data_IF_720641220793
#
_entry.id   IF_720641220793
#
_cell.length_a   1.000
_cell.length_b   1.000
_cell.length_c   1.000
_cell.angle_alpha   90.00
_cell.angle_beta   90.00
_cell.angle_gamma   90.00
#
_symmetry.space_group_name_H-M   'P 1'
#
loop_
_entity.id
_entity.type
_entity.pdbx_description
1 polymer ?
#
# COMPACT_ATOMS: atom_id res chain seq x y z
N UNK A 1 -19.88 19.01 15.02
CA UNK A 1 -20.38 17.19 14.91
C UNK A 1 -18.88 17.23 15.67
N UNK A 2 -17.68 17.07 14.90
CA UNK A 2 -16.70 16.03 15.44
C UNK A 2 -15.84 16.56 16.78
N UNK A 3 -16.30 17.59 16.31
CA UNK A 3 -15.57 18.71 18.25
C UNK A 3 -15.82 17.49 19.38
N UNK A 4 -16.93 17.15 19.33
CA UNK A 4 -17.42 16.27 20.89
C UNK A 4 -17.76 14.84 20.34
N UNK A 5 -17.08 14.61 19.36
CA UNK A 5 -17.29 13.00 18.89
C UNK A 5 -16.38 12.76 20.29
N UNK A 6 -17.13 11.50 20.91
CA UNK A 6 -15.94 10.11 20.86
C UNK A 6 -15.05 9.24 20.04
N UNK A 7 -14.94 9.37 18.84
CA UNK A 7 -14.59 8.58 17.78
C UNK A 7 -14.07 9.47 16.71
N UNK A 8 -13.32 9.27 16.34
CA UNK A 8 -12.54 9.93 15.34
C UNK A 8 -11.92 8.50 14.19
N UNK A 9 -12.71 8.74 12.84
CA UNK A 9 -12.03 7.79 11.70
C UNK A 9 -11.84 8.67 10.62
N UNK A 10 -10.27 8.53 9.87
CA UNK A 10 -9.64 9.12 9.47
C UNK A 10 -9.42 8.36 8.57
N UNK A 11 -8.62 8.82 6.99
CA UNK A 11 -7.96 7.66 5.82
C UNK A 11 -8.28 6.52 6.27
N UNK A 12 -9.10 5.83 6.39
CA UNK A 12 -9.72 4.26 6.80
C UNK A 12 -9.72 3.39 5.88
N UNK A 13 -9.64 3.38 4.36
CA UNK A 13 -9.46 2.63 3.35
C UNK A 13 -11.08 2.19 3.26
N UNK A 14 -11.95 1.90 4.00
CA UNK A 14 -13.02 1.84 3.81
C UNK A 14 -14.22 2.19 2.79
N UNK A 15 -15.16 1.51 2.29
CA UNK A 15 -15.41 1.71 1.00
C UNK A 15 -16.87 3.01 1.70
N UNK A 16 -16.61 4.28 1.12
CA UNK A 16 -17.58 5.49 1.16
C UNK A 16 -18.86 5.36 1.86
N UNK A 17 -19.68 4.36 1.51
CA UNK A 17 -21.07 3.72 2.04
C UNK A 17 -20.97 3.61 3.34
N UNK A 18 -19.79 2.21 3.96
CA UNK A 18 -19.24 1.91 5.31
C UNK A 18 -18.70 3.17 6.20
N UNK A 19 -18.19 4.05 5.82
CA UNK A 19 -17.36 5.08 5.94
C UNK A 19 -18.57 6.17 6.75
N UNK A 20 -19.43 6.68 5.69
CA UNK A 20 -20.30 7.46 6.01
C UNK A 20 -21.77 6.93 6.97
N UNK A 21 -21.38 5.46 7.08
CA UNK A 21 -22.77 4.57 8.31
C UNK A 21 -21.78 4.72 9.16
N UNK A 22 -20.74 4.24 9.32
CA UNK A 22 -19.41 4.24 11.17
C UNK A 22 -19.46 5.67 11.71
N UNK A 23 -19.15 6.44 10.63
CA UNK A 23 -19.01 8.10 11.33
C UNK A 23 -20.29 8.96 11.58
N UNK A 24 -21.59 8.31 10.72
CA UNK A 24 -22.72 9.18 11.66
C UNK A 24 -23.26 8.41 12.77
N UNK A 25 -23.01 7.13 12.67
CA UNK A 25 -23.29 6.29 14.01
C UNK A 25 -22.87 7.02 15.34
N UNK A 26 -21.67 7.13 15.05
CA UNK A 26 -21.03 7.77 16.26
C UNK A 26 -20.61 9.21 16.21
N UNK A 27 -21.74 9.88 15.38
CA UNK A 27 -21.86 11.26 15.12
C UNK A 27 -20.57 12.16 14.96
N UNK A 28 -19.92 11.58 14.23
CA UNK A 28 -18.97 11.74 13.22
C UNK A 28 -19.10 12.80 11.61
N UNK A 29 -18.63 13.83 11.32
CA UNK A 29 -19.07 13.64 9.60
C UNK A 29 -17.87 13.16 8.62
N UNK A 30 -17.94 12.35 7.87
CA UNK A 30 -16.76 11.64 7.34
C UNK A 30 -16.18 12.70 6.34
N UNK A 31 -14.90 11.72 7.08
CA UNK A 31 -13.34 12.76 6.58
C UNK A 31 -12.59 11.84 5.47
N UNK A 32 -13.08 12.14 4.05
CA UNK A 32 -12.39 11.49 2.99
C UNK A 32 -11.18 11.38 2.84
N UNK A 33 -10.52 12.81 2.53
CA UNK A 33 -9.53 13.17 2.04
C UNK A 33 -9.32 14.48 2.44
N UNK A 34 -8.69 13.86 3.44
CA UNK A 34 -7.97 15.46 4.70
C UNK A 34 -6.26 15.71 4.22
N UNK A 35 -6.21 16.85 3.41
CA UNK A 35 -4.91 17.73 4.00
C UNK A 35 -5.27 18.61 4.87
N UNK A 36 -4.29 17.91 5.86
CA UNK A 36 -4.18 18.19 7.10
C UNK A 36 -3.04 19.47 7.15
N UNK A 37 -2.40 19.85 6.40
CA UNK A 37 -1.15 20.71 6.43
C UNK A 37 -1.39 21.78 6.66
N UNK A 38 -1.21 22.53 7.29
CA UNK A 38 -1.23 24.27 7.05
C UNK A 38 -0.42 24.52 6.57
N UNK A 39 -1.00 25.93 5.65
CA UNK A 39 -0.35 26.58 4.32
C UNK A 39 0.46 27.65 5.02
N UNK A 40 1.71 27.36 6.29
CA UNK A 40 2.36 27.67 6.99
C UNK A 40 3.48 27.51 6.33
N UNK A 41 4.18 28.44 6.48
CA UNK A 41 5.96 28.09 5.63
C UNK A 41 6.91 28.93 6.56
N UNK A 42 7.78 28.15 7.17
CA UNK A 42 8.57 29.26 7.88
C UNK A 42 10.17 28.26 7.44
N UNK A 43 10.92 29.43 7.43
CA UNK A 43 12.23 29.38 6.91
C UNK A 43 13.14 28.84 7.65
N UNK A 44 13.89 27.51 7.41
CA UNK A 44 14.78 27.17 8.04
C UNK A 44 15.60 28.09 9.15
N UNK A 45 15.61 27.87 10.14
CA UNK A 45 16.51 28.74 11.08
C UNK A 45 17.25 27.60 12.21
N UNK A 46 18.48 27.50 11.24
CA UNK A 46 19.69 27.36 12.02
C UNK A 46 20.12 27.73 13.47
N UNK A 47 19.93 29.28 13.76
CA UNK A 47 19.85 29.25 15.62
C UNK A 47 18.69 28.84 16.60
N UNK A 48 17.26 29.27 15.56
CA UNK A 48 16.79 28.41 16.70
C UNK A 48 16.89 27.08 16.81
N UNK A 49 17.32 26.36 15.66
CA UNK A 49 17.52 25.03 16.25
C UNK A 49 18.47 24.47 17.00
N UNK A 50 19.62 25.15 16.95
CA UNK A 50 20.86 25.18 18.32
C UNK A 50 20.69 25.33 19.23
N UNK A 51 19.41 26.72 19.69
CA UNK A 51 19.33 27.38 20.95
C UNK A 51 17.95 25.81 21.94
N UNK A 52 17.31 25.56 20.58
CA UNK A 52 16.19 24.43 21.24
C UNK A 52 16.91 23.00 21.87
N UNK A 53 17.70 22.52 20.99
CA UNK A 53 17.98 21.58 21.35
C UNK A 53 19.10 20.91 22.47
N UNK A 54 20.13 21.91 22.22
CA UNK A 54 21.19 22.24 23.27
C UNK A 54 20.55 21.68 24.53
N UNK A 55 19.60 22.03 25.18
CA UNK A 55 18.99 21.89 26.17
C UNK A 55 18.56 20.39 26.80
N UNK A 56 18.61 19.44 25.10
CA UNK A 56 17.82 18.28 25.44
C UNK A 56 19.12 17.11 24.97
N UNK A 57 20.22 17.51 24.73
CA UNK A 57 21.25 16.89 24.28
C UNK A 57 22.15 16.85 25.53
N UNK A 58 22.36 18.13 26.45
CA UNK A 58 23.65 18.15 27.38
C UNK A 58 22.86 17.29 28.61
N UNK A 59 21.56 17.08 28.62
CA UNK A 59 20.65 16.18 29.61
C UNK A 59 20.78 14.88 29.20
N UNK A 60 20.91 14.27 28.07
CA UNK A 60 21.04 12.70 27.28
C UNK A 60 22.41 12.16 27.71
N UNK A 61 23.37 12.94 27.16
CA UNK A 61 24.98 13.02 26.74
C UNK A 61 25.83 12.75 27.50
N UNK A 62 25.57 11.88 28.86
CA UNK A 62 26.56 11.60 30.27
C UNK A 62 27.98 10.29 29.72
N UNK A 63 27.43 9.40 28.78
CA UNK A 63 28.45 8.04 28.40
C UNK A 63 29.23 8.48 27.73
N UNK A 64 30.59 8.30 28.03
CA UNK A 64 31.58 8.74 27.65
C UNK A 64 32.64 7.65 26.12
N UNK A 65 31.41 6.96 25.76
CA UNK A 65 31.78 5.71 25.33
C UNK A 65 30.38 5.79 23.88
N UNK A 66 30.46 6.75 23.34
CA UNK A 66 29.64 7.27 22.12
C UNK A 66 30.27 6.20 21.08
N UNK A 67 29.87 5.43 20.20
CA UNK A 67 30.30 5.10 18.43
C UNK A 67 30.20 6.37 17.80
N UNK A 68 31.39 6.41 16.86
CA UNK A 68 31.58 7.95 16.06
C UNK A 68 30.06 7.93 15.29
N UNK A 69 29.47 7.08 14.86
CA UNK A 69 28.50 7.30 14.64
C UNK A 69 27.47 7.75 15.76
N UNK A 70 27.14 7.90 16.17
CA UNK A 70 26.27 8.71 17.35
C UNK A 70 27.00 9.67 17.72
N UNK A 71 27.92 10.06 17.84
CA UNK A 71 28.97 11.43 17.68
C UNK A 71 28.35 12.31 16.32
N UNK A 72 28.57 11.26 15.61
CA UNK A 72 28.11 12.33 13.87
C UNK A 72 26.66 12.51 13.96
N UNK A 73 25.67 11.65 14.63
CA UNK A 73 23.92 11.92 14.69
C UNK A 73 23.59 13.00 15.78
N UNK A 74 24.21 13.19 16.47
CA UNK A 74 24.06 13.95 17.46
C UNK A 74 24.32 15.45 17.34
N UNK A 75 25.93 15.68 16.28
CA UNK A 75 25.99 16.78 15.76
C UNK A 75 25.29 17.31 14.67
N UNK A 76 24.55 16.59 14.05
CA UNK A 76 24.04 16.55 12.58
C UNK A 76 22.16 16.69 12.66
N UNK A 77 21.88 15.67 13.55
CA UNK A 77 20.02 15.51 13.93
C UNK A 77 19.56 16.80 14.01
N UNK A 78 19.61 17.89 14.40
CA UNK A 78 19.55 19.22 14.52
C UNK A 78 19.32 19.56 13.19
N UNK A 79 20.15 19.37 12.34
CA UNK A 79 19.82 19.95 11.00
C UNK A 79 19.05 19.02 10.22
N UNK A 80 19.14 17.50 10.74
CA UNK A 80 18.32 16.69 9.92
C UNK A 80 16.84 16.72 10.04
N UNK A 81 16.25 17.10 11.14
CA UNK A 81 15.00 17.10 11.52
C UNK A 81 13.84 17.99 10.66
N UNK A 82 12.72 17.42 9.97
CA UNK A 82 11.70 18.17 9.98
C UNK A 82 11.12 19.27 10.33
N UNK A 83 11.15 20.53 9.60
CA UNK A 83 10.72 21.25 10.10
C UNK A 83 9.17 21.63 10.77
N UNK A 84 8.22 20.30 10.35
CA UNK A 84 7.22 20.08 11.18
C UNK A 84 7.40 19.82 12.90
N UNK A 85 8.42 19.20 12.79
CA UNK A 85 9.06 19.20 14.45
C UNK A 85 9.52 20.09 15.26
N UNK A 86 10.20 21.01 14.47
CA UNK A 86 10.95 22.38 14.65
C UNK A 86 10.27 23.67 14.97
N UNK A 87 10.65 24.08 13.56
CA UNK A 87 9.73 25.60 13.52
C UNK A 87 8.38 25.60 13.17
N UNK A 88 7.28 24.88 12.72
CA UNK A 88 6.26 24.53 12.63
C UNK A 88 5.24 23.60 13.29
N UNK A 89 6.34 23.11 14.43
CA UNK A 89 5.34 22.52 15.55
C UNK A 89 4.30 22.83 16.16
N UNK A 90 4.78 24.09 16.50
CA UNK A 90 3.61 24.66 17.39
C UNK A 90 2.24 25.25 16.48
N UNK A 91 2.27 25.72 15.12
CA UNK A 91 1.45 25.69 14.47
C UNK A 91 0.77 24.70 13.93
N UNK A 92 1.70 23.41 13.91
CA UNK A 92 0.67 22.25 13.50
C UNK A 92 0.06 21.32 14.96
N UNK A 93 0.11 21.80 15.87
CA UNK A 93 -0.17 21.48 17.38
C UNK A 93 -1.34 21.90 17.53
N UNK A 94 -1.84 23.25 17.17
CA UNK A 94 -2.87 24.13 17.10
C UNK A 94 -3.80 23.81 15.81
N UNK A 95 -3.27 23.73 14.87
CA UNK A 95 -3.96 23.26 13.20
C UNK A 95 -5.24 22.34 13.81
N UNK A 96 -5.72 20.94 14.60
CA UNK A 96 -6.16 20.44 14.87
C UNK A 96 -7.86 21.05 15.15
N UNK A 97 -7.86 22.51 15.85
CA UNK A 97 -8.96 22.97 16.46
C UNK A 97 -9.49 23.53 14.96
N UNK A 98 -8.64 24.54 14.12
CA UNK A 98 -9.43 24.75 12.74
C UNK A 98 -9.40 23.99 12.00
N UNK A 99 -9.57 22.30 11.79
CA UNK A 99 -9.89 21.26 10.99
C UNK A 99 -11.06 21.32 12.19
N UNK A 100 -11.65 21.38 13.35
CA UNK A 100 -13.06 20.90 14.20
C UNK A 100 -12.56 19.35 13.98
N UNK A 101 -11.24 19.08 14.71
CA UNK A 101 -11.32 17.53 14.82
C UNK A 101 -11.41 17.63 16.63
N UNK A 102 -11.95 15.86 16.72
CA UNK A 102 -12.17 16.02 18.28
C UNK A 102 -11.31 16.51 19.54
N UNK A 103 -12.07 17.17 20.66
CA UNK A 103 -11.06 17.60 21.78
C UNK A 103 -10.34 16.71 22.09
N UNK A 104 -11.11 15.25 22.83
CA UNK A 104 -11.00 14.40 23.89
C UNK A 104 -12.07 13.46 23.08
N UNK A 105 -11.18 12.64 22.24
CA UNK A 105 -11.67 11.13 22.14
C UNK A 105 -11.76 10.05 22.25
N UNK A 106 -12.32 9.04 22.12
CA UNK A 106 -11.81 7.86 23.49
C UNK A 106 -11.08 6.79 22.34
N UNK A 107 -11.94 6.99 20.91
CA UNK A 107 -11.12 5.94 20.14
C UNK A 107 -10.58 6.64 18.78
N UNK A 108 -9.80 6.49 18.41
CA UNK A 108 -8.82 7.12 16.86
C UNK A 108 -8.52 5.65 15.87
N UNK A 109 -9.16 5.79 14.66
CA UNK A 109 -8.66 4.97 14.02
C UNK A 109 -8.79 5.58 12.61
N UNK A 110 -7.19 5.08 12.00
CA UNK A 110 -7.04 5.69 11.03
C UNK A 110 -6.24 4.49 9.76
N UNK A 111 -5.93 4.04 8.59
CA UNK A 111 -5.42 3.02 7.89
C UNK A 111 -3.62 3.50 7.30
N UNK A 112 -3.79 4.96 7.15
CA UNK A 112 -2.60 6.23 6.41
C UNK A 112 -2.42 7.19 6.74
N UNK A 113 -2.59 8.26 8.10
CA UNK A 113 -2.44 9.53 8.35
C UNK A 113 -1.04 9.17 9.20
N UNK A 114 -0.85 8.16 9.71
CA UNK A 114 0.29 7.92 10.67
C UNK A 114 1.48 7.74 9.50
N UNK A 115 1.80 8.00 8.56
CA UNK A 115 2.71 7.66 7.53
C UNK A 115 2.66 9.68 7.05
N UNK A 116 2.39 10.20 5.99
CA UNK A 116 2.88 11.51 5.66
C UNK A 116 2.06 12.72 6.09
N UNK A 117 1.10 13.03 7.53
CA UNK A 117 0.43 13.06 8.19
C UNK A 117 1.00 13.91 9.40
N UNK A 118 2.02 14.61 9.37
CA UNK A 118 2.68 15.23 10.76
C UNK A 118 1.96 16.09 11.70
N UNK A 119 0.74 16.69 11.47
CA UNK A 119 -0.41 17.44 12.13
C UNK A 119 -1.06 16.44 12.65
N UNK A 120 -1.62 14.89 11.76
CA UNK A 120 -2.19 13.76 12.25
C UNK A 120 -1.32 13.58 13.76
N UNK A 121 0.06 13.26 13.15
CA UNK A 121 0.75 12.70 14.48
C UNK A 121 1.20 13.15 15.30
N UNK A 122 1.34 14.50 15.56
CA UNK A 122 1.22 15.53 16.60
C UNK A 122 -0.24 15.55 17.57
N UNK A 123 -1.09 15.34 16.56
CA UNK A 123 -2.33 15.37 17.32
C UNK A 123 -2.58 14.52 18.50
N UNK A 124 -2.53 13.33 17.50
CA UNK A 124 -2.80 11.71 18.16
C UNK A 124 -1.79 11.35 19.15
N UNK A 125 -0.51 11.53 19.29
CA UNK A 125 0.21 11.55 20.23
C UNK A 125 -0.08 12.10 21.50
N UNK A 126 -0.94 13.49 21.01
CA UNK A 126 -1.28 14.26 22.51
C UNK A 126 -2.28 13.62 23.33
N UNK A 127 -3.45 13.13 22.45
CA UNK A 127 -5.03 12.36 22.63
C UNK A 127 -4.25 10.98 22.67
N UNK A 128 -3.64 10.11 22.85
CA UNK A 128 -2.79 9.02 22.99
C UNK A 128 -2.22 9.31 24.74
N UNK A 129 -1.62 10.39 25.48
CA UNK A 129 -1.22 10.62 26.42
C UNK A 129 -2.60 11.12 27.54
N UNK A 130 -3.62 11.50 27.17
CA UNK A 130 -5.18 11.72 27.43
C UNK A 130 -5.34 10.51 27.78
N UNK A 131 -5.41 9.46 27.50
CA UNK A 131 -5.88 8.09 27.57
C UNK A 131 -6.78 7.54 26.08
N UNK A 132 -7.00 8.30 24.97
CA UNK A 132 -7.60 7.90 23.87
C UNK A 132 -6.76 6.31 23.74
N UNK A 133 -7.81 5.50 23.00
CA UNK A 133 -6.69 4.21 22.07
C UNK A 133 -6.84 4.80 20.83
N UNK A 134 -5.91 3.95 20.60
CA UNK A 134 -5.29 4.28 18.79
C UNK A 134 -5.20 3.04 18.17
N UNK A 135 -6.05 2.58 17.20
CA UNK A 135 -5.74 1.90 16.17
C UNK A 135 -5.42 2.33 14.75
N UNK A 136 -4.99 0.99 14.15
CA UNK A 136 -4.14 1.44 12.73
C UNK A 136 -4.89 0.50 12.01
N UNK A 137 -5.07 0.33 11.08
CA UNK A 137 -5.69 -0.56 9.96
C UNK A 137 -4.50 -0.43 8.83
N UNK A 138 -3.95 -2.03 8.63
CA UNK A 138 -2.90 -2.13 7.35
C UNK A 138 -3.95 -1.53 6.26
N UNK A 139 -3.00 -1.17 5.54
CA UNK A 139 -3.20 -0.10 4.31
C UNK A 139 -2.66 -0.47 2.52
N UNK A 140 -1.96 -1.32 2.97
CA UNK A 140 -0.80 -2.10 1.80
C UNK A 140 -1.00 -3.91 1.97
N UNK A 141 -0.32 -4.16 0.70
CA UNK A 141 0.50 -5.45 0.71
C UNK A 141 1.59 -5.05 1.68
N UNK A 142 2.37 -6.72 1.99
CA UNK A 142 3.41 -6.92 2.55
C UNK A 142 3.60 -6.61 4.02
N UNK A 143 2.85 -6.29 4.70
CA UNK A 143 2.46 -6.30 5.91
C UNK A 143 2.22 -7.85 6.49
N UNK A 144 3.17 -7.71 7.56
CA UNK A 144 3.16 -9.71 8.23
C UNK A 144 3.50 -10.76 7.50
N UNK A 145 4.02 -10.54 5.71
CA UNK A 145 4.19 -11.60 4.87
C UNK A 145 5.74 -11.01 3.96
N UNK A 146 6.09 -9.78 4.57
CA UNK A 146 7.61 -9.61 3.56
C UNK A 146 8.35 -9.86 4.59
N UNK A 147 9.82 -10.73 4.24
CA UNK A 147 10.82 -10.62 5.16
C UNK A 147 11.87 -9.19 5.44
N UNK A 148 12.03 -8.11 4.78
CA UNK A 148 12.12 -6.95 4.60
C UNK A 148 11.42 -5.65 5.11
N UNK A 149 10.08 -6.19 5.76
CA UNK A 149 9.47 -5.27 6.70
C UNK A 149 9.95 -5.25 7.91
N UNK A 150 10.39 -4.44 8.48
CA UNK A 150 10.61 -4.56 10.14
C UNK A 150 9.66 -5.42 10.88
N UNK A 151 10.46 -6.34 11.45
CA UNK A 151 9.20 -7.52 12.00
C UNK A 151 7.78 -6.75 13.14
N UNK A 152 8.38 -5.53 13.67
CA UNK A 152 7.41 -4.84 13.88
C UNK A 152 7.71 -3.02 13.52
N UNK A 153 6.38 -3.13 13.13
CA UNK A 153 6.32 -1.66 12.14
C UNK A 153 6.07 -0.93 13.02
N UNK A 154 6.00 0.56 12.72
CA UNK A 154 6.06 1.99 13.38
C UNK A 154 4.63 2.17 13.70
N UNK A 155 3.50 1.33 13.09
CA UNK A 155 2.34 1.27 13.33
C UNK A 155 1.64 0.53 14.53
N UNK A 156 2.48 -1.15 14.28
CA UNK A 156 2.59 -1.90 15.18
C UNK A 156 2.81 -1.57 16.69
N UNK A 157 3.94 -0.98 16.59
CA UNK A 157 4.17 -0.46 18.05
C UNK A 157 3.62 0.89 18.86
N UNK A 158 2.99 1.63 17.84
CA UNK A 158 2.65 3.04 18.58
C UNK A 158 1.03 2.99 18.77
N UNK A 159 0.76 1.85 17.93
CA UNK A 159 -0.97 1.66 18.33
C UNK A 159 -1.28 0.49 19.76
N UNK A 160 -2.52 1.07 19.90
CA UNK A 160 -3.08 0.07 20.69
C UNK A 160 -3.37 -1.57 20.20
N UNK A 161 -3.89 -1.25 18.80
CA UNK A 161 -3.56 -2.01 17.76
C UNK A 161 -3.85 -2.30 16.54
N UNK A 162 -3.09 -3.09 15.69
CA UNK A 162 -3.47 -3.36 14.33
C UNK A 162 -4.11 -3.90 13.63
N UNK A 163 -4.67 -3.68 12.68
CA UNK A 163 -6.06 -4.22 12.48
C UNK A 163 -5.47 -4.50 10.89
N UNK A 164 -5.06 -6.45 10.88
CA UNK A 164 -4.65 -6.74 9.62
C UNK A 164 -5.23 -7.31 8.43
N UNK A 165 -5.17 -7.17 7.42
CA UNK A 165 -5.75 -8.09 6.60
C UNK A 165 -6.13 -9.74 6.67
N UNK A 166 -5.90 -10.41 7.72
CA UNK A 166 -6.38 -11.86 8.00
C UNK A 166 -5.11 -12.44 8.51
N UNK A 167 -4.38 -12.13 8.75
CA UNK A 167 -2.56 -12.87 8.51
C UNK A 167 -2.76 -12.28 10.46
N UNK A 168 -1.85 -13.15 11.47
CA UNK A 168 -1.30 -12.59 12.95
C UNK A 168 0.02 -13.56 12.94
N UNK A 169 0.95 -12.82 13.90
CA UNK A 169 2.47 -13.30 14.04
C UNK A 169 2.30 -14.00 15.31
N UNK A 170 1.12 -13.84 16.34
CA UNK A 170 1.34 -14.02 17.72
C UNK A 170 1.60 -12.96 18.23
N UNK A 171 1.49 -12.02 17.66
CA UNK A 171 1.52 -10.28 18.55
C UNK A 171 0.25 -9.93 18.98
N UNK A 172 0.31 -9.69 20.43
CA UNK A 172 -0.95 -9.41 20.78
C UNK A 172 -1.96 -8.20 20.45
N UNK A 173 -0.99 -7.23 20.06
CA UNK A 173 -1.56 -6.06 19.54
C UNK A 173 -2.00 -6.10 17.69
N UNK A 174 -1.77 -7.66 17.17
CA UNK A 174 -2.66 -7.75 15.93
C UNK A 174 -3.86 -8.12 15.88
N UNK A 175 -4.82 -7.38 15.78
CA UNK A 175 -6.30 -7.98 15.32
C UNK A 175 -6.33 -8.27 14.14
N UNK A 176 -6.54 -9.67 13.66
CA UNK A 176 -7.00 -10.34 12.27
C UNK A 176 -8.31 -9.55 12.15
N UNK A 177 -8.33 -8.92 11.02
CA UNK A 177 -9.44 -8.40 9.96
C UNK A 177 -9.49 -8.70 8.97
N UNK A 178 -9.72 -8.05 7.86
CA UNK A 178 -10.32 -8.43 6.37
C UNK A 178 -9.54 -6.57 5.53
N UNK A 179 -9.55 -7.10 4.46
CA UNK A 179 -9.72 -6.17 3.32
C UNK A 179 -10.36 -4.90 3.53
N UNK A 180 -10.17 -3.78 3.74
CA UNK A 180 -10.96 -2.95 4.01
C UNK A 180 -11.66 -2.21 2.62
N UNK A 181 -10.94 -2.37 1.26
CA UNK A 181 -11.50 -2.02 0.24
C UNK A 181 -12.40 -2.81 -0.15
N UNK A 182 -12.93 -3.47 0.28
CA UNK A 182 -13.90 -4.63 -0.53
C UNK A 182 -15.18 -4.36 0.27
N UNK A 183 -15.98 -3.91 -1.38
CA UNK A 183 -17.34 -3.23 -1.34
C UNK A 183 -17.92 -4.64 -0.90
N UNK A 184 -17.76 -5.74 -1.43
CA UNK A 184 -19.22 -7.08 -1.79
C UNK A 184 -18.62 -8.01 -0.78
N UNK A 185 -18.22 -7.94 0.03
CA UNK A 185 -17.16 -9.40 0.87
C UNK A 185 -18.44 -10.25 1.18
N UNK A 186 -20.13 -9.78 0.83
CA UNK A 186 -21.31 -10.46 1.19
C UNK A 186 -22.02 -10.65 -0.31
N UNK A 187 -21.41 -10.17 -1.47
CA UNK A 187 -22.24 -10.44 -2.73
C UNK A 187 -21.50 -11.25 -3.41
N UNK A 188 -21.45 -12.35 -3.78
CA UNK A 188 -20.31 -13.64 -4.48
C UNK A 188 -21.41 -13.59 -5.60
N UNK A 189 -21.90 -12.16 -5.98
CA UNK A 189 -23.38 -11.91 -7.46
C UNK A 189 -21.55 -11.95 -8.79
N UNK A 190 -21.08 -12.97 -9.08
CA UNK A 190 -19.98 -12.60 -10.38
C UNK A 190 -21.12 -11.38 -11.20
N UNK A 191 -20.18 -10.00 -11.04
CA UNK A 191 -20.37 -9.29 -12.03
C UNK A 191 -20.27 -9.77 -13.07
N UNK A 192 -21.32 -10.10 -14.26
CA UNK A 192 -21.15 -10.16 -15.96
C UNK A 192 -19.83 -9.46 -16.24
N UNK A 193 -18.50 -10.28 -15.96
CA UNK A 193 -17.54 -10.08 -16.92
C UNK A 193 -17.32 -10.39 -17.94
N UNK A 194 -16.94 -9.18 -19.21
CA UNK A 194 -16.80 -9.56 -20.23
C UNK A 194 -16.78 -10.36 -20.93
N UNK A 195 -17.70 -11.00 -22.08
CA UNK A 195 -17.33 -12.26 -22.80
C UNK A 195 -16.43 -12.33 -23.64
N UNK A 196 -15.76 -11.41 -23.67
CA UNK A 196 -14.42 -10.83 -24.78
C UNK A 196 -13.39 -11.21 -23.76
N UNK A 197 -12.32 -11.94 -25.09
CA UNK A 197 -10.87 -12.97 -24.76
C UNK A 197 -10.01 -11.64 -24.55
N UNK A 198 -10.33 -10.44 -23.59
CA UNK A 198 -9.38 -9.19 -23.04
C UNK A 198 -8.25 -9.45 -21.95
N UNK A 199 -7.26 -9.82 -22.15
CA UNK A 199 -6.40 -9.84 -20.91
C UNK A 199 -5.95 -8.33 -20.51
N UNK A 200 -5.65 -8.10 -19.40
CA UNK A 200 -4.83 -7.03 -18.48
C UNK A 200 -3.48 -7.09 -17.75
N UNK A 201 -2.61 -6.85 -18.02
CA UNK A 201 -1.00 -7.18 -17.63
C UNK A 201 -0.84 -5.78 -17.14
N UNK A 202 -0.98 -5.85 -15.68
CA UNK A 202 -0.45 -4.86 -14.81
C UNK A 202 0.83 -5.02 -14.15
N UNK A 203 1.52 -3.69 -14.19
CA UNK A 203 3.24 -3.79 -14.01
C UNK A 203 3.57 -3.01 -12.73
N UNK A 204 4.70 -3.40 -12.43
CA UNK A 204 5.11 -2.34 -11.28
C UNK A 204 5.77 -0.73 -11.92
N UNK A 205 5.95 -0.05 -11.07
CA UNK A 205 6.36 1.27 -11.44
C UNK A 205 7.99 1.55 -11.17
N UNK A 206 9.09 1.73 -12.17
CA UNK A 206 10.21 1.94 -11.45
C UNK A 206 9.57 3.39 -10.72
N UNK A 207 10.12 3.20 -9.40
CA UNK A 207 10.40 4.32 -8.71
C UNK A 207 11.64 5.18 -8.41
N UNK A 208 11.50 6.77 -8.74
CA UNK A 208 12.73 7.56 -8.38
C UNK A 208 13.51 7.71 -6.76
N UNK A 209 13.17 6.84 -6.23
CA UNK A 209 13.14 6.89 -4.71
C UNK A 209 13.14 5.83 -3.90
N UNK A 210 13.92 4.53 -3.35
CA UNK A 210 13.56 3.52 -2.57
C UNK A 210 12.95 3.74 -1.73
N UNK A 211 11.59 3.34 -1.05
CA UNK A 211 10.99 3.22 0.04
C UNK A 211 11.25 2.30 0.65
N UNK A 212 11.16 2.33 2.08
CA UNK A 212 11.81 1.15 3.07
C UNK A 212 10.39 -0.06 2.89
N UNK A 213 9.30 0.27 1.83
CA UNK A 213 8.04 -0.88 2.17
C UNK A 213 8.92 -1.60 0.47
N UNK A 214 9.62 -1.01 -0.15
CA UNK A 214 10.66 -1.14 -1.49
C UNK A 214 10.87 -3.13 -1.41
N UNK A 215 10.68 -4.12 -1.75
CA UNK A 215 11.25 -4.87 -1.92
C UNK A 215 12.50 -4.98 -3.10
N UNK A 216 13.66 -5.57 -2.04
CA UNK A 216 15.31 -5.63 -2.25
C UNK A 216 14.59 -6.07 -4.15
N UNK A 217 14.14 -5.78 -4.87
CA UNK A 217 14.72 -6.46 -6.17
C UNK A 217 14.93 -5.35 -7.16
N UNK A 218 16.07 -5.56 -7.68
CA UNK A 218 16.44 -5.16 -8.96
C UNK A 218 15.24 -4.69 -10.44
N UNK A 219 14.80 -3.18 -10.16
CA UNK A 219 13.97 -3.03 -11.46
C UNK A 219 14.53 -3.33 -13.08
N UNK A 220 16.14 -3.62 -12.88
CA UNK A 220 16.50 -4.05 -14.35
C UNK A 220 16.51 -5.91 -14.51
N UNK A 221 16.15 -6.61 -13.57
CA UNK A 221 15.89 -8.03 -13.51
C UNK A 221 14.20 -8.15 -13.51
N UNK A 222 13.82 -7.06 -13.22
CA UNK A 222 12.25 -7.30 -13.58
C UNK A 222 11.40 -6.99 -14.81
N UNK A 223 12.33 -5.73 -15.11
CA UNK A 223 11.83 -5.13 -16.81
C UNK A 223 12.67 -6.16 -17.98
N UNK A 224 13.72 -6.99 -17.20
CA UNK A 224 14.05 -8.41 -18.01
C UNK A 224 13.00 -9.24 -18.74
N UNK A 225 12.81 -9.82 -17.15
CA UNK A 225 11.84 -11.00 -16.92
C UNK A 225 10.49 -10.52 -17.80
N UNK A 226 9.73 -9.35 -17.31
CA UNK A 226 8.46 -9.01 -18.11
C UNK A 226 8.58 -8.58 -19.21
N UNK A 227 9.92 -8.36 -19.88
CA UNK A 227 9.98 -8.13 -21.29
C UNK A 227 10.02 -9.34 -22.08
N UNK A 228 10.48 -10.75 -21.43
CA UNK A 228 9.95 -11.77 -21.49
C UNK A 228 8.40 -12.17 -22.63
N UNK A 229 7.83 -11.79 -21.61
CA UNK A 229 6.39 -12.28 -21.24
C UNK A 229 5.63 -11.44 -22.11
N UNK A 230 6.23 -10.12 -22.26
CA UNK A 230 5.77 -8.69 -23.12
C UNK A 230 5.76 -9.71 -25.19
N UNK A 231 7.22 -10.00 -24.87
CA UNK A 231 7.41 -10.56 -26.38
C UNK A 231 6.70 -11.78 -26.45
N UNK A 232 6.89 -12.68 -26.04
CA UNK A 232 5.78 -14.00 -26.28
C UNK A 232 4.17 -13.44 -26.50
N UNK A 233 3.64 -12.72 -25.76
CA UNK A 233 2.38 -12.17 -26.03
C UNK A 233 2.04 -11.37 -26.96
N UNK A 234 3.24 -10.44 -27.33
CA UNK A 234 3.18 -9.76 -28.85
C UNK A 234 3.00 -10.16 -30.06
N UNK A 235 4.21 -11.52 -29.97
CA UNK A 235 4.33 -12.13 -30.86
C UNK A 235 3.05 -13.34 -31.45
N UNK A 236 2.33 -13.29 -30.61
CA UNK A 236 0.32 -13.79 -30.53
C UNK A 236 -0.18 -13.41 -31.89
N UNK A 237 -1.20 -14.16 -32.96
CA UNK A 237 -1.98 -13.55 -33.45
C UNK A 237 -3.37 -12.61 -32.76
N UNK A 238 -3.33 -13.05 -31.41
CA UNK A 238 -4.53 -12.95 -30.36
C UNK A 238 -3.55 -11.25 -29.72
N UNK A 239 -2.42 -10.98 -30.43
CA UNK A 239 -1.49 -9.40 -29.35
C UNK A 239 -2.49 -8.63 -28.93
N UNK A 240 -3.62 -8.43 -29.91
CA UNK A 240 -4.53 -6.98 -29.88
C UNK A 240 -5.73 -7.26 -28.37
N UNK A 241 -5.63 -8.34 -27.85
CA UNK A 241 -6.46 -9.06 -26.56
C UNK A 241 -5.84 -8.40 -25.74
N UNK A 242 -4.33 -7.89 -25.52
CA UNK A 242 -3.47 -7.93 -24.34
C UNK A 242 -3.32 -6.59 -24.27
N UNK A 243 -3.52 -5.93 -22.90
CA UNK A 243 -3.37 -4.29 -22.67
C UNK A 243 -2.29 -4.23 -21.07
N UNK A 244 -0.94 -3.94 -21.89
CA UNK A 244 -0.34 -3.49 -20.39
C UNK A 244 -0.46 -1.96 -19.71
N UNK A 245 -0.92 -2.68 -18.76
CA UNK A 245 -1.13 -1.40 -17.35
C UNK A 245 -0.31 -0.63 -16.62
N UNK A 246 0.38 0.42 -17.10
CA UNK A 246 1.46 1.21 -16.35
C UNK A 246 1.00 1.71 -15.12
N UNK A 247 1.86 1.72 -14.08
CA UNK A 247 1.61 2.36 -12.89
C UNK A 247 1.36 3.96 -13.15
N UNK A 248 0.27 4.75 -12.03
CA UNK A 248 0.16 6.54 -12.13
C UNK A 248 1.31 7.27 -11.79
N UNK A 249 2.34 6.25 -10.91
CA UNK A 249 3.43 7.28 -10.36
C UNK A 249 4.82 7.65 -10.72
N UNK A 250 4.56 6.77 -11.85
CA UNK A 250 5.65 6.87 -12.67
C UNK A 250 6.09 8.79 -13.39
N UNK A 251 5.16 9.58 -13.04
CA UNK A 251 5.13 10.76 -13.47
C UNK A 251 6.55 11.35 -13.23
N UNK A 252 7.32 11.10 -12.11
CA UNK A 252 8.50 11.81 -11.55
C UNK A 252 9.81 10.83 -11.56
N UNK A 253 10.21 9.99 -12.62
CA UNK A 253 11.18 8.83 -12.76
C UNK A 253 12.17 9.89 -13.75
N UNK A 254 13.26 9.19 -13.96
CA UNK A 254 14.25 9.54 -14.70
C UNK A 254 14.17 8.56 -16.28
N UNK A 255 13.62 7.78 -15.81
CA UNK A 255 13.45 6.64 -17.42
C UNK A 255 12.37 6.67 -17.51
N UNK A 256 11.65 6.91 -19.10
CA UNK A 256 10.82 6.69 -19.70
C UNK A 256 10.31 5.42 -19.80
N UNK A 257 9.81 4.50 -19.17
CA UNK A 257 9.17 3.21 -19.20
C UNK A 257 8.39 2.95 -20.10
N UNK A 258 7.46 4.32 -20.23
CA UNK A 258 6.12 4.13 -21.52
C UNK A 258 6.66 4.28 -22.64
N UNK A 259 7.53 5.11 -23.25
CA UNK A 259 8.00 4.97 -24.46
C UNK A 259 9.04 3.72 -24.56
N UNK A 260 10.26 3.56 -23.41
CA UNK A 260 10.73 1.79 -23.81
C UNK A 260 9.70 0.89 -24.14
N UNK A 261 8.26 0.53 -23.31
CA UNK A 261 7.81 -0.36 -23.57
C UNK A 261 6.99 -0.54 -24.69
N UNK A 262 6.50 0.63 -24.84
CA UNK A 262 5.71 0.95 -26.09
C UNK A 262 6.38 1.08 -27.58
N UNK A 263 7.67 1.22 -27.87
CA UNK A 263 8.72 1.38 -28.52
C UNK A 263 9.03 -0.29 -29.02
N UNK A 264 9.02 -0.71 -27.97
CA UNK A 264 9.77 -1.90 -27.80
C UNK A 264 8.44 -3.32 -28.29
N UNK A 265 7.20 -3.10 -27.74
CA UNK A 265 5.78 -3.67 -27.85
C UNK A 265 5.08 -3.09 -29.13
N UNK A 266 5.16 -2.30 -29.98
CA UNK A 266 4.15 -1.80 -30.51
C UNK A 266 3.12 -2.60 -30.76
N UNK A 267 3.19 -3.84 -30.64
CA UNK A 267 1.47 -4.42 -31.16
C UNK A 267 0.95 -4.95 -30.15
N UNK A 268 1.22 -4.47 -28.92
CA UNK A 268 0.30 -4.52 -27.75
C UNK A 268 -0.40 -2.85 -27.61
N UNK A 269 -1.79 -3.49 -26.82
CA UNK A 269 -2.09 -1.87 -26.09
C UNK A 269 -1.46 -1.43 -25.36
N UNK A 270 -1.41 -0.52 -24.67
CA UNK A 270 -1.08 0.51 -23.47
C UNK A 270 -2.16 1.34 -22.83
N UNK A 271 -2.15 1.00 -21.45
CA UNK A 271 -2.69 2.59 -20.71
C UNK A 271 -1.98 2.91 -19.91
N UNK A 272 -1.36 4.26 -19.95
CA UNK A 272 -0.84 4.99 -19.43
C UNK A 272 -0.80 5.08 -17.96
N UNK A 273 -1.97 4.26 -17.25
CA UNK A 273 -2.20 4.74 -15.77
C UNK A 273 -3.41 5.65 -15.43
N UNK A 274 -3.63 6.58 -16.86
CA UNK A 274 -4.80 7.60 -16.58
C UNK A 274 -6.05 6.87 -16.47
N UNK A 275 -6.77 5.95 -16.75
CA UNK A 275 -7.54 4.72 -16.56
C UNK A 275 -7.84 4.55 -15.29
N UNK A 276 -8.96 4.77 -14.49
CA UNK A 276 -9.71 4.22 -13.17
C UNK A 276 -9.24 2.79 -13.30
N UNK A 277 -8.25 2.15 -12.81
CA UNK A 277 -7.98 0.25 -12.42
C UNK A 277 -9.52 -0.48 -12.61
N UNK A 278 -10.57 0.16 -12.05
CA UNK A 278 -11.60 -0.63 -11.41
C UNK A 278 -12.57 -0.63 -12.98
N UNK A 279 -12.47 0.20 -14.14
CA UNK A 279 -12.92 0.80 -15.18
C UNK A 279 -12.21 -0.53 -15.93
N UNK A 280 -11.11 -0.52 -16.25
CA UNK A 280 -10.40 -1.96 -16.57
C UNK A 280 -11.02 -3.14 -16.16
N UNK A 281 -10.52 -3.60 -14.90
CA UNK A 281 -11.22 -4.52 -14.72
C UNK A 281 -12.15 -5.08 -14.95
N UNK A 282 -13.50 -4.70 -14.96
CA UNK A 282 -14.92 -4.38 -16.24
C UNK A 282 -14.87 -5.29 -17.26
N UNK A 283 -13.93 -4.34 -18.38
CA UNK A 283 -13.47 -4.71 -19.66
C UNK A 283 -12.27 -5.88 -19.54
N UNK A 284 -11.87 -6.49 -18.83
CA UNK A 284 -11.08 -7.76 -19.54
C UNK A 284 -11.00 -9.04 -18.44
N UNK A 285 -11.36 -10.24 -18.93
CA UNK A 285 -12.01 -11.28 -19.03
C UNK A 285 -10.67 -12.06 -17.86
N UNK A 286 -9.69 -11.67 -17.70
CA UNK A 286 -8.14 -11.84 -16.95
C UNK A 286 -7.57 -10.72 -16.53
N UNK A 287 -6.97 -10.86 -15.47
CA UNK A 287 -5.45 -9.76 -15.15
C UNK A 287 -4.37 -10.79 -14.30
N UNK A 288 -3.65 -10.13 -14.66
CA UNK A 288 -2.03 -10.50 -14.53
C UNK A 288 -1.54 -9.55 -14.03
N UNK A 289 -1.14 -9.73 -12.58
CA UNK A 289 0.04 -8.94 -12.14
C UNK A 289 1.38 -9.41 -12.22
N UNK A 290 2.41 -8.10 -12.37
CA UNK A 290 3.28 -9.01 -12.22
C UNK A 290 4.67 -8.40 -11.41
N UNK A 291 3.89 -8.20 -10.32
CA UNK A 291 4.62 -8.03 -8.99
C UNK A 291 3.63 -8.27 -7.84
N UNK A 292 4.30 -8.30 -6.72
CA UNK A 292 3.83 -8.25 -5.34
C UNK A 292 3.12 -7.29 -4.93
N UNK A 293 1.72 -7.07 -5.32
CA UNK A 293 0.53 -5.87 -5.09
C UNK A 293 0.02 -6.00 -4.16
N UNK A 294 -1.01 -5.21 -3.69
CA UNK A 294 -2.39 -4.64 -3.13
C UNK A 294 -3.25 -5.31 -4.50
N UNK A 295 -3.47 -4.77 -5.41
CA UNK A 295 -4.07 -5.45 -6.52
C UNK A 295 -3.89 -6.50 -6.69
N UNK A 296 -3.20 -8.09 -6.29
CA UNK A 296 -3.70 -9.02 -6.14
C UNK A 296 -5.09 -9.18 -5.40
N UNK A 297 -4.91 -8.72 -4.18
CA UNK A 297 -5.95 -8.71 -3.14
C UNK A 297 -7.20 -8.25 -3.55
N UNK A 298 -7.59 -7.07 -4.47
CA UNK A 298 -8.38 -6.36 -4.74
C UNK A 298 -9.02 -7.49 -6.02
N UNK A 299 -8.08 -8.15 -6.83
CA UNK A 299 -8.79 -9.05 -8.11
C UNK A 299 -9.05 -10.14 -7.34
N UNK A 300 -8.68 -10.90 -6.44
CA UNK A 300 -9.28 -11.85 -6.00
C UNK A 300 -10.54 -11.72 -4.55
N UNK A 301 -10.22 -10.67 -4.07
CA UNK A 301 -12.00 -10.26 -3.35
C UNK A 301 -12.76 -10.03 -4.08
N UNK A 302 -12.21 -9.21 -4.87
CA UNK A 302 -13.36 -9.28 -5.95
C UNK A 302 -14.08 -10.22 -7.24
N UNK A 303 -13.12 -11.62 -7.05
CA UNK A 303 -13.91 -12.49 -7.62
C UNK A 303 -13.60 -12.39 -9.19
N UNK A 304 -12.52 -11.62 -9.70
CA UNK A 304 -11.95 -11.31 -11.13
C UNK A 304 -10.78 -12.50 -11.32
N UNK A 305 -11.21 -13.17 -12.44
CA UNK A 305 -9.92 -14.23 -13.08
C UNK A 305 -8.67 -13.19 -12.86
N UNK A 306 -7.24 -14.27 -12.25
CA UNK A 306 -6.24 -13.56 -11.72
C UNK A 306 -5.27 -14.64 -12.18
N UNK A 307 -4.30 -14.09 -12.13
CA UNK A 307 -3.14 -14.48 -12.41
C UNK A 307 -1.74 -13.87 -12.56
N UNK A 308 -0.48 -14.31 -11.38
CA UNK A 308 0.32 -13.41 -10.55
C UNK A 308 1.87 -14.11 -11.08
N UNK A 309 2.85 -12.93 -11.26
CA UNK A 309 4.10 -13.23 -11.72
C UNK A 309 4.45 -13.01 -10.52
N UNK A 310 5.64 -13.63 -9.92
CA UNK A 310 6.24 -12.93 -8.73
C UNK A 310 7.47 -13.41 -9.22
N UNK A 311 8.90 -12.45 -10.02
CA UNK A 311 10.03 -13.00 -10.37
C UNK A 311 11.22 -13.45 -9.25
N UNK A 312 11.07 -13.06 -8.37
CA UNK A 312 12.03 -13.58 -7.45
C UNK A 312 11.74 -14.36 -6.31
N UNK A 313 10.60 -15.30 -6.72
CA UNK A 313 9.96 -16.47 -5.98
C UNK A 313 9.21 -15.62 -4.94
N UNK A 314 9.70 -16.50 -3.69
CA UNK A 314 9.96 -16.34 -1.99
C UNK A 314 10.81 -15.83 -1.63
N UNK A 315 11.66 -15.05 -1.82
CA UNK A 315 13.04 -14.39 -1.39
C UNK A 315 12.32 -13.35 -0.65
N UNK A 316 11.62 -12.43 -1.09
CA UNK A 316 11.01 -11.12 -0.25
C UNK A 316 10.26 -11.70 0.87
N UNK A 317 9.78 -12.86 1.11
CA UNK A 317 8.79 -13.55 2.07
C UNK A 317 9.39 -14.13 3.17
N UNK A 318 8.35 -13.85 4.01
CA UNK A 318 8.71 -14.51 5.47
C UNK A 318 7.79 -15.90 5.20
N UNK A 319 7.80 -16.50 6.37
CA UNK A 319 7.59 -17.58 6.71
C UNK A 319 5.89 -17.77 6.08
N UNK A 320 4.86 -16.62 6.83
CA UNK A 320 3.83 -16.11 6.84
C UNK A 320 3.36 -16.26 5.30
N UNK A 321 3.78 -15.28 4.51
CA UNK A 321 3.86 -14.93 2.84
C UNK A 321 4.42 -16.23 2.39
N UNK A 322 5.22 -16.90 2.55
CA UNK A 322 5.51 -17.87 2.54
C UNK A 322 4.51 -18.83 1.56
N UNK A 323 3.93 -19.60 3.12
CA UNK A 323 2.43 -20.27 3.35
C UNK A 323 1.65 -19.69 2.69
N UNK A 324 1.29 -18.67 2.70
CA UNK A 324 -0.27 -18.31 2.17
C UNK A 324 0.35 -18.07 0.31
N UNK A 325 0.93 -17.41 0.07
CA UNK A 325 1.96 -17.50 -1.33
C UNK A 325 1.66 -19.03 -2.25
N UNK A 326 2.26 -19.75 -1.35
CA UNK A 326 2.45 -21.58 -1.68
C UNK A 326 0.91 -21.68 -2.05
N UNK A 327 -0.23 -21.65 -1.54
CA UNK A 327 -1.83 -22.14 -1.50
C UNK A 327 -2.03 -21.43 -3.17
N UNK A 328 -1.66 -20.08 -3.14
CA UNK A 328 -1.56 -19.59 -5.04
C UNK A 328 -1.00 -20.46 -5.73
N UNK A 329 0.20 -20.71 -5.59
CA UNK A 329 1.17 -21.50 -6.59
C UNK A 329 0.78 -22.82 -6.95
N UNK A 330 0.17 -23.96 -5.72
CA UNK A 330 -0.46 -24.95 -5.57
C UNK A 330 -1.86 -25.09 -6.88
N UNK A 331 -2.48 -23.94 -6.33
CA UNK A 331 -3.77 -24.18 -7.27
C UNK A 331 -3.36 -23.42 -9.00
N UNK A 332 -2.00 -23.06 -9.57
CA UNK A 332 -2.02 -22.68 -10.49
C UNK A 332 -2.40 -20.95 -10.71
N UNK A 333 -2.16 -20.70 -10.05
CA UNK A 333 -2.62 -18.98 -9.90
C UNK A 333 -1.42 -17.73 -9.83
N UNK A 334 -0.25 -18.60 -8.99
CA UNK A 334 0.95 -17.77 -9.02
C UNK A 334 1.97 -18.45 -9.37
N UNK A 335 2.72 -17.58 -10.68
CA UNK A 335 4.30 -18.26 -10.92
C UNK A 335 5.18 -17.66 -11.06
N UNK A 336 6.37 -17.89 -11.03
CA UNK A 336 7.76 -17.41 -10.74
C UNK A 336 8.81 -17.26 -12.07
N UNK A 337 8.23 -17.75 -13.14
CA UNK A 337 8.64 -17.27 -14.78
C UNK A 337 7.55 -17.37 -15.65
N UNK A 338 7.94 -16.33 -16.35
CA UNK A 338 7.62 -15.70 -17.79
C UNK A 338 6.99 -16.97 -18.30
N UNK A 339 7.94 -17.87 -18.82
CA UNK A 339 7.74 -19.34 -19.42
C UNK A 339 5.88 -19.38 -19.09
N UNK A 340 6.84 -20.00 -17.78
CA UNK A 340 5.31 -21.09 -16.81
C UNK A 340 3.88 -20.26 -16.81
N UNK A 341 3.65 -19.03 -16.65
CA UNK A 341 2.73 -18.01 -16.60
C UNK A 341 2.61 -17.66 -18.45
N UNK A 342 3.32 -17.46 -18.91
CA UNK A 342 3.05 -17.51 -20.67
C UNK A 342 2.21 -19.12 -20.85
N UNK A 343 2.75 -20.05 -20.57
CA UNK A 343 2.11 -21.34 -20.86
C UNK A 343 0.40 -21.72 -20.85
N UNK A 344 0.43 -20.95 -19.20
CA UNK A 344 -0.50 -21.01 -18.82
C UNK A 344 -1.75 -19.90 -19.59
N UNK A 345 -1.48 -19.01 -19.42
CA UNK A 345 -2.07 -17.96 -20.75
C UNK A 345 -2.90 -18.56 -21.74
N UNK A 346 -1.98 -19.58 -22.69
CA UNK A 346 -2.02 -20.47 -23.37
C UNK A 346 -3.05 -21.34 -23.35
N UNK A 347 -2.76 -22.46 -22.20
CA UNK A 347 -3.72 -23.38 -21.63
C UNK A 347 -5.51 -22.70 -21.59
N UNK A 348 -5.30 -21.58 -20.79
CA UNK A 348 -7.04 -20.99 -20.39
C UNK A 348 -7.41 -19.86 -21.89
N UNK A 349 -6.49 -19.76 -22.52
CA UNK A 349 -7.44 -19.22 -23.75
C UNK A 349 -8.56 -19.51 -24.26
N UNK A 350 -9.47 -18.20 -23.99
CA UNK A 350 -11.02 -18.84 -24.32
C UNK A 350 -12.03 -19.10 -23.32
N UNK A 351 -11.12 -19.99 -22.46
CA UNK A 351 -11.83 -20.44 -21.04
C UNK A 351 -11.37 -20.00 -19.60
N UNK A 352 -11.09 -18.50 -19.86
CA UNK A 352 -10.92 -18.00 -18.56
C UNK A 352 -11.79 -17.79 -17.58
N UNK A 353 -13.16 -17.99 -17.73
CA UNK A 353 -13.92 -18.06 -17.08
C UNK A 353 -14.86 -19.51 -16.44
N UNK A 354 -13.83 -20.67 -16.98
CA UNK A 354 -14.31 -22.08 -17.30
C UNK A 354 -12.83 -22.20 -15.85
N UNK A 355 -12.20 -22.09 -16.21
CA UNK A 355 -10.15 -22.35 -15.52
C UNK A 355 -11.23 -21.94 -14.22
N UNK A 356 -11.62 -20.26 -14.09
CA UNK A 356 -11.50 -19.71 -12.87
C UNK A 356 -12.66 -19.76 -11.96
N UNK A 357 -13.55 -20.59 -12.55
CA UNK A 357 -14.65 -21.34 -11.47
C UNK A 357 -14.56 -23.08 -11.35
N UNK A 358 -13.56 -23.51 -11.23
CA UNK A 358 -12.97 -24.68 -10.61
C UNK A 358 -12.72 -24.63 -9.39
N UNK A 359 -13.22 -25.68 -8.46
CA UNK A 359 -13.56 -25.58 -7.52
C UNK A 359 -11.70 -25.26 -6.75
N UNK A 360 -11.07 -25.84 -6.98
CA UNK A 360 -9.48 -25.90 -6.56
C UNK A 360 -8.84 -24.23 -6.26
N UNK A 361 -9.19 -23.47 -7.83
CA UNK A 361 -9.03 -22.31 -7.62
C UNK A 361 -10.09 -21.46 -7.06
N UNK A 362 -11.31 -21.86 -6.70
CA UNK A 362 -11.76 -20.64 -5.93
C UNK A 362 -11.97 -20.78 -4.71
N UNK A 363 -11.34 -21.99 -4.14
CA UNK A 363 -11.05 -22.67 -2.48
C UNK A 363 -9.98 -21.88 -2.20
N UNK A 364 -8.64 -22.14 -3.14
CA UNK A 364 -7.48 -20.88 -2.88
C UNK A 364 -7.89 -19.53 -2.47
N UNK A 365 -8.87 -19.55 -3.33
CA UNK A 365 -9.07 -17.57 -3.73
C UNK A 365 -9.53 -17.43 -2.27
N UNK A 366 -10.61 -18.30 -1.60
CA UNK A 366 -11.36 -17.93 -0.23
C UNK A 366 -10.21 -18.04 0.98
N UNK A 367 -9.21 -18.77 0.74
CA UNK A 367 -8.44 -18.86 1.98
C UNK A 367 -7.56 -17.45 2.35
#
# INVERSE_FOLDING_TARGET
LNVKSSFFYISTYLPLHILCRLSLSVNQIPSYFYKSEPKVVKPYDLIFREGKLFEVIEAQVKDKNLDEFLIFLNENIIKLLPSSYVELFTDYQKHPKALNWPRSPRTIFTSNNFDTDDVFKIWVSHMVERGAKYFVGQHGNNYGTSKYLASKTVEEETSDGFISWGWNNNSKNIIKGFYFKNNNYFKNKFKKITTRNRILIVTLPMLYQYNTWDDCFIYEEYLKKLSILLKKVSDLPTNKNFMVRLHQARLNTFFDESSYLQDKFDKLLFDNGSVNINKLYKKHSLVIHTYDSTGIFETLTKNIPTLILITDGFESHNIVGKNIYQILKDCGLLFFTSETLFNKIIEIEGKHMEWWNNKTVQDARKQ
#
